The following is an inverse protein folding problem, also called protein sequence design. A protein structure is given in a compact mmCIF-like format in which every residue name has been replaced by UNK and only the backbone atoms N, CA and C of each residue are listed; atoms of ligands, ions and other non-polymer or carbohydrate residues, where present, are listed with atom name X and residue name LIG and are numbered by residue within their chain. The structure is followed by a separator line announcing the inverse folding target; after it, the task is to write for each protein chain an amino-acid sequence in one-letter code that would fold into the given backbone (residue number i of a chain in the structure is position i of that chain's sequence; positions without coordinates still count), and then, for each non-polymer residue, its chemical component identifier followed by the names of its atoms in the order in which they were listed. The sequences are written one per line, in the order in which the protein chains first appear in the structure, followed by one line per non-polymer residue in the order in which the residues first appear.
data_IF_004369786884
#
_entry.id   IF_004369786884
#
_cell.length_a   1.000
_cell.length_b   1.000
_cell.length_c   1.000
_cell.angle_alpha   90.00
_cell.angle_beta   90.00
_cell.angle_gamma   90.00
#
_symmetry.space_group_name_H-M   'P 1'
#
loop_
_entity.id
_entity.type
_entity.pdbx_description
1 polymer ?
#
# COMPACT_ATOMS: atom_id res chain seq x y z
N UNK A 1 20.12 12.37 21.99
CA UNK A 1 19.03 11.14 22.55
C UNK A 1 19.13 10.11 21.90
N UNK A 2 19.27 9.08 22.54
CA UNK A 2 19.86 7.28 22.51
C UNK A 2 18.84 7.20 20.91
N UNK A 3 19.37 5.83 20.14
CA UNK A 3 18.55 5.24 19.39
C UNK A 3 18.05 4.59 19.97
N UNK A 4 16.91 4.13 20.34
CA UNK A 4 16.59 3.38 20.70
C UNK A 4 16.10 2.42 20.09
N UNK A 5 15.97 2.46 19.02
CA UNK A 5 15.09 1.39 17.65
C UNK A 5 16.62 1.36 16.94
N UNK A 6 16.37 0.19 16.44
CA UNK A 6 17.75 0.27 14.87
C UNK A 6 17.25 0.85 13.58
N UNK A 7 18.11 1.60 13.15
CA UNK A 7 17.20 1.53 12.02
C UNK A 7 17.20 0.40 10.94
N UNK A 8 15.39 1.06 10.48
CA UNK A 8 15.10 -0.23 9.45
C UNK A 8 15.22 -0.09 8.17
N UNK A 9 15.37 -1.50 7.76
CA UNK A 9 15.61 -1.55 6.61
C UNK A 9 14.80 -1.61 5.48
N UNK A 10 14.80 -0.70 4.11
CA UNK A 10 14.07 -1.03 3.18
C UNK A 10 14.01 -1.43 2.43
N UNK A 11 13.86 -2.86 2.21
CA UNK A 11 13.67 -3.81 1.04
C UNK A 11 13.14 -3.29 -0.37
N UNK A 12 12.52 -2.55 -0.14
CA UNK A 12 11.70 -2.24 -1.51
C UNK A 12 12.72 -1.19 -2.00
N UNK A 13 13.46 -0.75 -1.13
CA UNK A 13 14.39 0.78 -1.71
C UNK A 13 15.88 -0.58 -2.15
N UNK A 14 16.10 -1.38 -1.12
CA UNK A 14 17.45 -2.27 -2.38
C UNK A 14 16.76 -3.00 -3.52
N UNK A 15 16.01 -3.53 -3.90
CA UNK A 15 15.18 -4.13 -4.85
C UNK A 15 15.15 -3.23 -6.30
N UNK A 16 14.84 -2.09 -5.64
CA UNK A 16 15.09 -0.69 -6.67
C UNK A 16 16.55 -0.53 -7.20
N UNK A 17 17.76 -0.36 -6.29
CA UNK A 17 18.30 -0.13 -6.53
C UNK A 17 19.24 -0.71 -6.74
N UNK A 18 19.23 -2.25 -7.04
CA UNK A 18 19.89 -3.46 -7.49
C UNK A 18 19.08 -4.44 -8.38
N UNK A 19 18.33 -4.05 -9.34
CA UNK A 19 17.88 -5.04 -10.48
C UNK A 19 17.81 -6.11 -11.15
N UNK A 20 18.88 -6.05 -11.04
CA UNK A 20 20.10 -7.02 -11.71
C UNK A 20 20.14 -8.36 -11.17
N UNK A 21 20.18 -8.18 -9.49
CA UNK A 21 20.00 -9.35 -8.42
C UNK A 21 18.36 -10.24 -8.40
N UNK A 22 17.51 -9.71 -8.84
CA UNK A 22 15.93 -10.38 -9.06
C UNK A 22 15.67 -10.45 -8.07
N UNK A 23 15.60 -9.58 -7.03
CA UNK A 23 15.08 -9.82 -5.76
C UNK A 23 14.05 -9.50 -5.64
N UNK A 24 12.76 -10.34 -4.83
CA UNK A 24 11.63 -10.16 -4.55
C UNK A 24 10.91 -10.20 -3.57
N UNK A 25 10.24 -9.22 -3.02
CA UNK A 25 9.88 -8.90 -1.92
C UNK A 25 8.54 -10.06 -1.42
N UNK A 26 8.33 -11.22 -0.97
CA UNK A 26 7.01 -12.40 -1.06
C UNK A 26 6.41 -12.06 0.01
N UNK A 27 6.33 -10.96 0.80
CA UNK A 27 5.11 -10.02 1.74
C UNK A 27 4.25 -9.37 0.63
N UNK A 28 5.00 -8.20 -0.14
CA UNK A 28 4.26 -7.24 -0.78
C UNK A 28 4.12 -7.76 -2.30
N UNK A 29 4.82 -9.34 -2.39
CA UNK A 29 3.78 -10.06 -3.80
C UNK A 29 2.42 -10.16 -3.23
N UNK A 30 2.65 -10.90 -1.88
CA UNK A 30 1.35 -11.57 -1.35
C UNK A 30 0.40 -10.82 -1.34
N UNK A 31 0.53 -9.14 -0.62
CA UNK A 31 -0.32 -7.85 -0.28
C UNK A 31 -0.90 -7.73 -1.81
N UNK A 32 -0.09 -7.62 -3.15
CA UNK A 32 -0.35 -7.57 -4.24
C UNK A 32 -1.48 -8.22 -4.84
N UNK A 33 -1.61 -9.29 -5.02
CA UNK A 33 -2.20 -10.42 -5.22
C UNK A 33 -3.88 -10.68 -4.35
N UNK A 34 -3.83 -10.16 -2.97
CA UNK A 34 -4.67 -10.19 -2.33
C UNK A 34 -5.57 -9.11 -2.74
N UNK A 35 -5.10 -8.09 -3.16
CA UNK A 35 -5.45 -6.51 -3.59
C UNK A 35 -6.14 -6.84 -4.54
N UNK A 36 -5.96 -7.79 -5.76
CA UNK A 36 -6.28 -8.11 -7.12
C UNK A 36 -7.56 -9.29 -7.07
N UNK A 37 -7.34 -10.12 -5.79
CA UNK A 37 -8.23 -10.82 -5.92
C UNK A 37 -10.05 -10.16 -5.08
N UNK A 38 -9.42 -9.08 -4.44
CA UNK A 38 -10.44 -8.16 -3.43
C UNK A 38 -10.69 -7.56 -4.24
N UNK A 39 -10.42 -7.10 -5.38
CA UNK A 39 -10.99 -6.20 -6.61
C UNK A 39 -12.13 -7.11 -7.56
N UNK A 40 -10.90 -8.11 -7.72
CA UNK A 40 -11.92 -9.29 -8.68
C UNK A 40 -12.96 -9.82 -8.14
N UNK A 41 -13.39 -9.19 -7.23
CA UNK A 41 -14.98 -10.02 -6.35
C UNK A 41 -15.95 -8.81 -5.74
N UNK A 42 -15.20 -7.62 -6.19
CA UNK A 42 -16.12 -6.23 -5.89
C UNK A 42 -16.03 -5.87 -4.83
N UNK A 43 -14.67 -6.27 -4.29
CA UNK A 43 -14.36 -5.93 -2.45
C UNK A 43 -13.35 -5.32 -2.61
N UNK A 44 -12.67 -4.35 -3.66
CA UNK A 44 -11.77 -3.09 -3.55
C UNK A 44 -12.42 -2.39 -2.91
N UNK A 45 -11.24 -1.77 -2.37
CA UNK A 45 -11.29 -0.23 -1.55
C UNK A 45 -11.77 0.93 -2.42
N UNK A 46 -12.92 2.11 -1.89
CA UNK A 46 -13.25 2.63 -3.15
C UNK A 46 -12.71 4.04 -3.45
N UNK A 47 -12.47 4.22 -4.14
CA UNK A 47 -11.71 5.71 -4.96
C UNK A 47 -11.99 6.17 -3.65
N UNK A 48 -10.67 6.94 -3.57
CA UNK A 48 -10.14 8.07 -2.49
C UNK A 48 -11.25 9.25 -2.91
N UNK A 49 -11.65 10.21 -2.06
CA UNK A 49 -12.22 11.24 -2.00
C UNK A 49 -11.45 12.27 -2.08
N UNK A 50 -10.87 13.42 -3.08
CA UNK A 50 -9.93 13.94 -3.29
C UNK A 50 -10.54 15.73 -2.88
N UNK A 51 -11.80 15.69 -3.44
CA UNK A 51 -12.19 16.80 -2.74
C UNK A 51 -13.83 16.56 -1.60
N UNK A 52 -13.88 17.76 -1.68
CA UNK A 52 -15.12 18.13 -0.69
C UNK A 52 -16.26 17.25 -0.86
N UNK A 53 -16.66 17.79 -2.52
CA UNK A 53 -17.78 17.15 -3.61
C UNK A 53 -17.66 15.97 -3.72
N UNK A 54 -16.34 14.91 -3.51
CA UNK A 54 -16.77 13.66 -3.92
C UNK A 54 -16.60 12.87 -2.55
N UNK A 55 -16.75 13.11 -1.54
CA UNK A 55 -16.48 13.09 -0.67
C UNK A 55 -18.35 12.43 -0.04
N UNK A 56 -18.55 11.09 0.00
CA UNK A 56 -19.80 10.21 -0.08
C UNK A 56 -19.99 10.44 1.50
N UNK A 57 -19.46 10.60 2.09
CA UNK A 57 -19.50 11.04 3.86
C UNK A 57 -19.91 12.66 4.04
N UNK A 58 -19.46 13.96 3.55
CA UNK A 58 -19.57 14.65 3.83
C UNK A 58 -21.18 15.09 3.12
N UNK A 59 -21.92 14.35 2.83
CA UNK A 59 -22.98 14.83 2.26
C UNK A 59 -24.58 14.29 3.05
N UNK A 60 -23.67 13.20 4.06
CA UNK A 60 -24.55 12.29 4.78
C UNK A 60 -25.18 13.51 6.09
N UNK A 61 -26.38 14.21 5.87
CA UNK A 61 -27.00 14.76 7.06
C UNK A 61 -26.87 13.52 8.21
N UNK A 62 -26.86 13.47 8.96
CA UNK A 62 -27.23 12.77 10.60
C UNK A 62 -28.41 12.67 10.52
#
# INVERSE_FOLDING_TARGET
MVAYYPPKIDIAAIVRQYPSLEMVNEDEQTRLEDIEFKKKRGKGAPKKAKTKSDSRRAGKRR
#
